data_IF_832154281771
#
_entry.id   IF_832154281771
#
_cell.length_a   1.000
_cell.length_b   1.000
_cell.length_c   1.000
_cell.angle_alpha   90.00
_cell.angle_beta   90.00
_cell.angle_gamma   90.00
#
_symmetry.space_group_name_H-M   'P 1'
#
loop_
_entity.id
_entity.type
_entity.pdbx_description
1 polymer ?
#
# COMPACT_ATOMS: atom_id res chain seq x y z
N UNK A 1 57.94 71.94 -26.55
CA UNK A 1 59.51 71.33 -26.51
C UNK A 1 59.83 71.05 -25.13
N UNK A 2 60.65 70.27 -24.69
CA UNK A 2 60.89 69.93 -23.72
C UNK A 2 60.03 69.02 -22.47
N UNK A 3 60.11 67.48 -22.51
CA UNK A 3 59.79 67.03 -21.53
C UNK A 3 60.43 67.26 -20.13
N UNK A 4 59.67 66.89 -18.86
CA UNK A 4 60.34 66.74 -17.92
C UNK A 4 60.08 65.36 -16.82
N UNK A 5 61.30 64.83 -16.59
CA UNK A 5 61.66 64.57 -15.70
C UNK A 5 61.00 63.56 -14.88
N UNK A 6 61.60 61.84 -14.86
CA UNK A 6 62.66 62.12 -13.67
C UNK A 6 62.29 61.35 -12.48
N UNK A 7 62.02 59.73 -12.36
CA UNK A 7 62.06 58.67 -11.97
C UNK A 7 62.04 58.81 -10.18
N UNK A 8 61.55 57.61 -9.65
CA UNK A 8 60.61 57.23 -8.64
C UNK A 8 61.72 56.71 -7.59
N UNK A 9 61.71 57.03 -6.57
CA UNK A 9 62.31 56.75 -5.18
C UNK A 9 61.70 56.47 -3.89
N UNK A 10 61.43 55.15 -3.40
CA UNK A 10 60.56 54.34 -2.97
C UNK A 10 60.66 55.04 -1.31
N UNK A 11 59.50 55.11 -0.47
CA UNK A 11 59.16 55.30 0.81
C UNK A 11 57.92 54.59 1.08
N UNK A 12 58.21 53.32 1.66
CA UNK A 12 57.20 52.51 2.64
C UNK A 12 56.37 53.49 3.60
N UNK A 13 55.59 53.72 3.38
CA UNK A 13 54.85 54.35 5.14
C UNK A 13 54.39 53.43 5.60
N UNK A 14 54.39 52.89 6.53
CA UNK A 14 53.87 51.59 7.40
C UNK A 14 52.61 52.62 8.01
N UNK A 15 51.73 51.94 7.85
CA UNK A 15 50.24 52.50 8.84
C UNK A 15 49.65 50.83 9.43
N UNK A 16 49.83 51.31 10.40
CA UNK A 16 49.54 50.30 11.59
C UNK A 16 48.09 50.80 11.52
N UNK A 17 47.22 49.42 10.85
CA UNK A 17 45.39 49.46 11.02
C UNK A 17 45.48 48.29 12.44
N UNK A 18 45.02 48.68 13.78
CA UNK A 18 44.54 48.22 14.41
C UNK A 18 43.16 46.62 14.04
N UNK A 19 44.03 46.02 14.46
CA UNK A 19 42.83 44.67 14.26
C UNK A 19 41.94 44.46 15.41
N UNK A 20 40.81 45.41 15.33
CA UNK A 20 39.63 45.39 15.85
C UNK A 20 39.08 43.56 15.41
N UNK A 21 39.32 42.64 16.42
CA UNK A 21 38.84 40.86 16.03
C UNK A 21 37.12 41.77 16.45
N UNK A 22 35.73 41.71 15.84
CA UNK A 22 34.53 41.80 16.09
C UNK A 22 34.26 39.60 16.30
N UNK A 23 34.43 39.50 17.02
CA UNK A 23 33.58 37.88 16.71
C UNK A 23 32.44 37.90 16.17
N UNK A 24 32.54 37.18 14.67
CA UNK A 24 31.66 36.82 13.38
C UNK A 24 30.41 36.30 14.60
N UNK A 25 29.32 36.83 15.35
CA UNK A 25 28.74 36.07 15.91
C UNK A 25 27.85 35.64 14.61
N UNK A 26 27.88 34.11 14.23
CA UNK A 26 26.99 34.23 13.18
C UNK A 26 25.74 33.66 13.94
N UNK A 27 24.91 35.01 13.37
CA UNK A 27 23.66 34.73 13.32
C UNK A 27 22.70 33.77 12.49
N UNK A 28 22.54 33.06 13.24
CA UNK A 28 21.26 31.97 13.13
C UNK A 28 20.28 32.72 13.02
N UNK A 29 20.43 32.78 11.52
CA UNK A 29 18.67 33.25 11.31
C UNK A 29 17.61 32.19 11.70
N UNK A 30 16.86 33.05 12.96
CA UNK A 30 15.88 31.95 13.05
C UNK A 30 14.50 32.29 12.18
N UNK A 31 14.89 31.22 11.42
CA UNK A 31 13.59 30.92 10.50
C UNK A 31 12.57 31.36 11.70
N UNK A 32 11.40 32.39 11.40
CA UNK A 32 10.46 32.66 11.58
C UNK A 32 9.48 31.40 11.79
N UNK A 33 9.62 31.02 13.31
CA UNK A 33 8.98 29.75 13.84
C UNK A 33 7.36 29.84 13.86
N UNK A 34 6.82 30.46 12.71
CA UNK A 34 5.47 30.40 12.99
C UNK A 34 4.88 29.52 11.20
N UNK A 35 5.76 28.82 10.79
CA UNK A 35 5.63 27.95 9.90
C UNK A 35 5.10 26.35 10.67
N UNK A 36 4.05 25.71 9.93
CA UNK A 36 4.06 24.71 10.26
C UNK A 36 4.69 22.71 10.22
N UNK A 37 5.25 22.69 11.93
CA UNK A 37 6.38 21.32 11.78
C UNK A 37 6.50 20.42 11.90
N UNK A 38 5.56 20.02 10.67
CA UNK A 38 5.21 18.68 10.28
C UNK A 38 4.83 18.49 8.88
N UNK A 39 4.75 19.26 7.95
CA UNK A 39 4.96 18.78 6.46
C UNK A 39 6.13 18.56 6.23
N UNK A 40 5.97 17.55 4.76
CA UNK A 40 6.93 17.19 3.93
C UNK A 40 6.56 18.09 2.81
N UNK A 41 8.07 18.44 2.14
CA UNK A 41 7.98 18.82 0.90
C UNK A 41 7.61 18.09 -0.06
N UNK A 42 6.85 18.19 -1.59
CA UNK A 42 7.18 17.54 -2.77
C UNK A 42 8.55 16.58 -2.83
N UNK A 43 9.13 17.99 -3.10
CA UNK A 43 11.11 17.77 -3.24
C UNK A 43 11.59 16.41 -2.43
N UNK A 44 11.17 16.81 -0.99
CA UNK A 44 12.02 15.86 0.11
C UNK A 44 11.16 14.49 -0.13
N UNK A 45 10.02 14.40 -0.33
CA UNK A 45 8.51 13.62 -0.86
C UNK A 45 10.14 12.54 -2.09
N UNK A 46 9.77 13.30 -3.14
CA UNK A 46 10.48 12.81 -4.25
C UNK A 46 11.84 12.26 -3.80
N UNK A 47 12.46 13.00 -3.04
CA UNK A 47 14.38 12.22 -2.88
C UNK A 47 13.93 11.46 -2.15
N UNK A 48 12.84 11.02 -0.56
CA UNK A 48 12.77 9.45 -0.16
C UNK A 48 12.49 8.71 -1.02
N UNK A 49 11.11 8.66 -1.97
CA UNK A 49 10.53 7.93 -3.35
C UNK A 49 11.79 7.40 -3.91
N UNK A 50 12.83 8.21 -4.48
CA UNK A 50 13.92 7.91 -5.46
C UNK A 50 15.09 6.65 -4.22
N UNK A 51 15.21 6.90 -2.92
CA UNK A 51 15.80 5.94 -2.40
C UNK A 51 14.83 4.87 -2.38
N UNK A 52 13.63 5.07 -1.80
CA UNK A 52 12.83 3.64 -2.01
C UNK A 52 12.87 3.11 -3.01
N UNK A 53 12.66 3.23 -4.15
CA UNK A 53 12.99 3.14 -5.78
C UNK A 53 14.21 2.20 -5.96
N UNK A 54 15.49 2.88 -5.51
CA UNK A 54 16.72 2.06 -5.54
C UNK A 54 16.65 0.82 -4.90
N UNK A 55 16.43 0.90 -3.34
CA UNK A 55 16.61 -0.58 -2.93
C UNK A 55 15.30 -1.29 -3.61
N UNK A 56 13.80 -1.09 -3.80
CA UNK A 56 12.79 -1.73 -4.24
C UNK A 56 13.49 -2.86 -5.78
N UNK A 57 14.02 -1.57 -6.55
CA UNK A 57 13.87 -2.68 -8.19
C UNK A 57 15.00 -2.61 -8.40
N UNK A 58 16.32 -2.11 -7.68
CA UNK A 58 17.96 -1.79 -8.34
C UNK A 58 18.84 -2.89 -7.20
N UNK A 59 18.30 -3.11 -5.77
CA UNK A 59 19.43 -3.56 -5.19
C UNK A 59 19.47 -5.03 -5.34
N UNK A 60 20.59 -6.01 -5.93
CA UNK A 60 20.87 -7.03 -6.24
C UNK A 60 21.15 -7.15 -7.92
N UNK A 61 21.91 -5.85 -8.36
CA UNK A 61 23.04 -6.34 -10.03
C UNK A 61 23.75 -7.59 -9.34
N UNK A 62 23.44 -8.77 -9.34
CA UNK A 62 24.56 -9.61 -8.33
C UNK A 62 24.18 -10.69 -10.14
N UNK A 63 25.71 -10.38 -10.88
CA UNK A 63 25.58 -10.98 -11.95
C UNK A 63 24.86 -12.29 -12.11
N UNK A 64 23.81 -12.82 -12.27
CA UNK A 64 23.18 -13.83 -13.04
C UNK A 64 21.22 -13.90 -13.24
N UNK A 65 20.80 -13.29 -14.47
CA UNK A 65 19.66 -13.33 -14.97
C UNK A 65 19.09 -13.20 -14.16
N UNK A 66 18.00 -12.11 -14.25
CA UNK A 66 16.49 -12.14 -14.33
C UNK A 66 16.48 -11.08 -14.94
N UNK A 67 15.44 -11.42 -16.06
CA UNK A 67 15.45 -10.02 -17.11
C UNK A 67 14.22 -9.58 -16.27
N UNK A 68 14.15 -8.20 -16.45
CA UNK A 68 12.69 -6.95 -16.26
C UNK A 68 12.14 -6.64 -14.81
N UNK A 69 13.12 -5.77 -14.50
CA UNK A 69 12.88 -4.49 -13.59
C UNK A 69 13.47 -3.04 -14.10
N UNK A 70 12.90 -2.78 -15.08
CA UNK A 70 13.23 -1.29 -15.36
C UNK A 70 13.64 -0.20 -14.36
N UNK A 71 14.55 0.44 -13.85
CA UNK A 71 14.49 1.66 -13.25
C UNK A 71 13.14 2.78 -13.34
N UNK A 72 12.57 2.62 -12.31
CA UNK A 72 11.35 3.28 -12.43
C UNK A 72 11.35 4.91 -12.40
N UNK A 73 11.31 5.53 -13.20
CA UNK A 73 12.00 7.07 -13.48
C UNK A 73 10.49 7.64 -13.36
N UNK A 74 10.50 9.07 -12.05
CA UNK A 74 9.33 10.20 -12.36
C UNK A 74 8.96 10.43 -13.18
N UNK A 75 7.35 10.50 -13.92
CA UNK A 75 7.47 11.50 -15.17
C UNK A 75 6.75 12.57 -15.00
N UNK A 76 5.88 12.68 -13.84
CA UNK A 76 5.31 13.37 -13.15
C UNK A 76 4.94 13.70 -12.09
N UNK A 77 4.40 14.74 -11.07
CA UNK A 77 3.99 14.59 -9.74
C UNK A 77 2.97 15.80 -9.30
N UNK A 78 2.33 15.45 -8.48
CA UNK A 78 1.47 16.53 -8.04
C UNK A 78 1.05 16.03 -6.92
N UNK A 79 0.68 17.44 -6.26
CA UNK A 79 -0.48 17.23 -4.69
C UNK A 79 -1.56 17.62 -4.70
N UNK A 80 -2.26 16.90 -4.33
CA UNK A 80 -3.82 16.69 -3.59
C UNK A 80 -3.86 17.34 -1.92
N UNK A 81 -4.83 18.11 -2.22
CA UNK A 81 -5.00 18.72 -1.27
C UNK A 81 -6.93 18.66 -0.84
N UNK A 82 -6.56 18.70 0.62
CA UNK A 82 -8.24 18.58 0.84
C UNK A 82 -8.98 19.96 1.14
N UNK A 83 -9.67 20.29 -0.37
CA UNK A 83 -10.50 21.74 0.22
C UNK A 83 -11.72 21.60 0.94
N UNK A 84 -12.26 20.51 1.26
CA UNK A 84 -13.37 20.23 2.01
C UNK A 84 -13.83 21.27 3.61
N UNK A 85 -13.05 21.05 4.01
CA UNK A 85 -12.99 22.34 5.70
C UNK A 85 -12.76 23.35 5.79
N UNK A 86 -14.39 23.89 4.91
CA UNK A 86 -14.31 25.49 4.78
C UNK A 86 -15.30 25.47 5.84
N UNK A 87 -15.37 25.56 7.42
CA UNK A 87 -16.46 26.32 7.76
C UNK A 87 -15.43 26.81 9.71
N UNK A 88 -15.15 27.88 9.39
CA UNK A 88 -15.14 28.82 10.67
C UNK A 88 -14.15 28.13 11.63
N UNK A 89 -13.09 28.07 11.53
CA UNK A 89 -11.57 28.58 12.54
C UNK A 89 -10.75 27.69 12.75
N UNK A 90 -9.69 28.24 12.37
CA UNK A 90 -8.02 28.12 12.34
C UNK A 90 -7.40 27.80 11.32
N UNK A 91 -6.49 28.43 10.53
CA UNK A 91 -5.89 27.44 9.32
C UNK A 91 -5.01 26.72 9.73
N UNK A 92 -5.52 25.97 9.58
CA UNK A 92 -4.90 24.28 9.65
C UNK A 92 -5.07 23.71 8.30
N UNK A 93 -4.32 23.40 7.35
CA UNK A 93 -4.52 22.91 6.27
C UNK A 93 -4.85 21.20 6.47
N UNK A 94 -5.95 21.07 5.82
CA UNK A 94 -6.29 19.54 6.00
C UNK A 94 -5.67 18.52 4.53
N UNK A 95 -5.22 16.88 4.55
CA UNK A 95 -4.28 16.73 4.03
C UNK A 95 -3.98 16.61 2.66
N UNK A 96 -2.39 16.77 2.85
CA UNK A 96 -1.49 17.00 1.43
C UNK A 96 -0.94 15.66 1.27
N UNK A 97 -1.13 14.85 0.13
CA UNK A 97 -0.38 13.63 -0.08
C UNK A 97 0.49 14.35 -1.82
N UNK A 98 1.02 13.64 -1.92
CA UNK A 98 1.73 13.87 -3.08
C UNK A 98 1.73 12.25 -3.90
N UNK A 99 1.46 12.83 -5.17
CA UNK A 99 1.32 11.46 -6.29
C UNK A 99 2.85 11.49 -7.13
N UNK A 100 3.29 10.69 -7.68
CA UNK A 100 4.02 10.42 -8.28
C UNK A 100 3.96 9.32 -9.17
N UNK A 101 3.72 10.03 -10.68
CA UNK A 101 3.66 8.72 -11.63
C UNK A 101 4.65 8.36 -12.80
N UNK A 102 5.11 7.18 -12.99
CA UNK A 102 6.32 6.77 -13.59
C UNK A 102 5.78 7.02 -15.10
N UNK A 103 7.34 7.06 -15.62
CA UNK A 103 7.44 6.83 -17.02
C UNK A 103 6.64 5.46 -17.98
N UNK A 104 6.12 5.55 -18.83
CA UNK A 104 5.50 4.62 -19.80
C UNK A 104 4.21 3.85 -18.97
N UNK A 105 3.59 4.75 -17.73
CA UNK A 105 2.31 4.04 -17.30
C UNK A 105 2.87 3.06 -16.10
N UNK A 106 3.74 3.33 -15.99
CA UNK A 106 5.14 1.86 -15.17
C UNK A 106 4.43 1.82 -13.67
N UNK A 107 3.61 2.73 -13.25
CA UNK A 107 3.32 3.15 -11.81
C UNK A 107 2.87 4.28 -11.59
N UNK A 108 3.07 4.38 -10.22
CA UNK A 108 2.62 5.43 -9.58
C UNK A 108 3.04 5.01 -7.65
N UNK A 109 3.63 6.41 -7.01
CA UNK A 109 3.64 6.22 -5.77
C UNK A 109 2.67 7.24 -4.93
N UNK A 110 1.40 7.29 -3.80
CA UNK A 110 1.64 8.15 -2.89
C UNK A 110 2.50 8.10 -1.51
N UNK A 111 2.23 9.32 -1.54
CA UNK A 111 3.18 9.69 0.03
C UNK A 111 2.89 11.06 0.47
N UNK A 112 2.91 10.25 2.05
CA UNK A 112 2.57 11.35 3.01
C UNK A 112 2.94 13.01 3.08
N UNK A 113 2.45 13.74 3.04
CA UNK A 113 2.86 15.41 3.20
C UNK A 113 3.05 15.65 4.55
N UNK A 114 3.11 14.35 5.36
CA UNK A 114 3.14 14.83 6.96
C UNK A 114 4.41 14.00 7.64
N UNK A 115 5.32 14.37 7.88
CA UNK A 115 6.33 13.72 8.38
C UNK A 115 6.22 12.77 9.75
N UNK A 116 5.03 13.12 10.52
CA UNK A 116 5.03 12.38 11.92
C UNK A 116 3.42 11.16 11.20
N UNK A 117 3.34 11.12 9.82
CA UNK A 117 2.26 9.88 9.31
C UNK A 117 3.19 9.02 8.90
N UNK A 118 2.94 7.75 8.30
CA UNK A 118 3.77 7.14 7.55
C UNK A 118 3.58 7.85 6.09
N UNK A 119 5.07 7.38 5.97
CA UNK A 119 5.59 8.39 4.52
C UNK A 119 5.01 7.85 3.34
N UNK A 120 4.99 6.37 3.11
CA UNK A 120 4.65 5.49 1.59
C UNK A 120 2.76 4.99 2.70
N UNK A 121 2.09 5.32 1.35
CA UNK A 121 0.79 5.10 1.61
C UNK A 121 0.61 3.79 0.48
N UNK A 122 0.85 4.22 -0.99
CA UNK A 122 1.07 2.69 -1.84
C UNK A 122 1.94 3.54 -2.95
N UNK A 123 2.67 2.17 -3.57
CA UNK A 123 4.12 1.71 -4.34
C UNK A 123 3.25 0.76 -5.41
N UNK A 124 2.73 1.26 -6.55
CA UNK A 124 2.22 0.51 -7.76
C UNK A 124 3.23 0.38 -8.70
N UNK A 125 3.10 -1.13 -9.09
CA UNK A 125 4.05 -1.49 -10.67
C UNK A 125 3.41 -0.82 -11.80
N UNK A 126 2.48 -0.58 -12.04
CA UNK A 126 1.61 -0.14 -13.22
C UNK A 126 0.71 0.86 -13.26
N UNK A 127 0.01 1.76 -13.70
CA UNK A 127 -0.88 2.37 -13.83
C UNK A 127 -0.74 3.64 -13.60
N UNK A 128 -1.13 4.54 -13.71
CA UNK A 128 -1.21 5.95 -13.19
C UNK A 128 -2.51 6.84 -12.38
N UNK A 129 -2.32 7.52 -11.25
CA UNK A 129 -3.35 8.49 -11.17
C UNK A 129 -3.15 9.93 -11.66
N UNK A 130 -4.50 10.08 -12.19
CA UNK A 130 -5.13 11.29 -12.27
C UNK A 130 -5.90 11.94 -11.89
N UNK A 131 -5.70 13.38 -11.69
CA UNK A 131 -6.67 13.99 -10.65
C UNK A 131 -8.07 14.05 -10.78
N UNK A 132 -8.09 13.69 -12.27
CA UNK A 132 -9.77 13.63 -12.46
C UNK A 132 -10.52 12.05 -12.92
N UNK A 133 -9.55 11.03 -13.03
CA UNK A 133 -9.60 9.61 -12.96
C UNK A 133 -10.26 8.83 -12.51
N UNK A 134 -10.92 8.21 -12.75
CA UNK A 134 -11.84 6.80 -12.10
C UNK A 134 -10.59 5.80 -11.87
N UNK A 135 -10.84 4.92 -10.17
CA UNK A 135 -9.92 4.32 -10.49
C UNK A 135 -11.06 2.56 -10.57
N UNK A 136 -10.05 1.87 -11.35
CA UNK A 136 -11.26 0.71 -12.11
C UNK A 136 -11.05 -0.68 -11.23
N UNK A 137 -10.02 -0.83 -10.51
CA UNK A 137 -8.81 -1.91 -10.05
C UNK A 137 -10.08 -2.24 -8.64
N UNK A 138 -10.75 -2.76 -8.17
CA UNK A 138 -11.79 -2.90 -6.87
C UNK A 138 -10.55 -2.71 -5.82
N UNK A 139 -9.56 -3.95 -5.89
CA UNK A 139 -8.52 -4.06 -4.73
C UNK A 139 -8.12 -2.23 -4.14
N UNK A 140 -7.46 -2.01 -5.32
CA UNK A 140 -6.85 -0.47 -5.05
C UNK A 140 -7.70 0.72 -4.51
N UNK A 141 -9.34 0.53 -5.37
CA UNK A 141 -10.59 1.33 -4.82
C UNK A 141 -10.64 1.15 -3.13
N UNK A 142 -10.59 -0.31 -3.02
CA UNK A 142 -11.03 -0.48 -1.56
C UNK A 142 -9.79 0.04 -0.11
N UNK A 143 -8.50 -0.11 -1.27
CA UNK A 143 -7.68 0.01 -0.16
C UNK A 143 -7.84 1.95 -0.12
N UNK A 144 -7.68 2.20 -1.29
CA UNK A 144 -7.77 4.34 -1.39
C UNK A 144 -9.48 4.59 0.03
N UNK A 145 -10.38 3.69 -0.43
CA UNK A 145 -11.56 4.56 0.95
C UNK A 145 -11.02 3.99 2.43
N UNK A 146 -10.15 3.27 2.42
CA UNK A 146 -9.52 2.82 3.74
C UNK A 146 -8.65 3.16 4.11
N UNK A 147 -7.82 3.87 3.46
CA UNK A 147 -6.38 4.79 3.53
C UNK A 147 -7.30 6.39 3.65
N UNK A 148 -8.17 6.98 3.20
CA UNK A 148 -8.95 8.10 3.73
C UNK A 148 -9.41 8.13 5.06
N UNK A 149 -10.02 7.41 4.97
CA UNK A 149 -10.31 6.97 7.33
C UNK A 149 -9.41 6.54 8.26
N UNK A 150 -8.53 6.23 7.61
CA UNK A 150 -7.04 6.17 8.46
C UNK A 150 -6.22 6.88 8.52
N UNK A 151 -6.28 7.79 7.28
CA UNK A 151 -5.12 8.81 7.40
C UNK A 151 -5.90 10.22 7.96
N UNK A 152 -7.21 9.85 8.08
CA UNK A 152 -8.15 10.92 9.21
C UNK A 152 -7.72 10.81 10.83
N UNK A 153 -7.94 9.65 11.18
CA UNK A 153 -7.40 8.91 12.36
C UNK A 153 -6.04 9.30 12.96
N UNK A 154 -5.22 9.30 11.77
CA UNK A 154 -3.95 9.46 11.96
C UNK A 154 -3.83 10.99 12.23
N UNK A 155 -4.51 12.29 11.38
CA UNK A 155 -4.28 13.12 11.82
C UNK A 155 -5.07 13.78 13.19
N UNK A 156 -6.06 13.09 13.89
CA UNK A 156 -6.78 13.19 14.90
C UNK A 156 -5.88 12.82 16.38
N UNK A 157 -5.05 11.62 15.75
CA UNK A 157 -3.80 11.61 16.92
C UNK A 157 -2.86 12.45 17.27
N UNK A 158 -2.81 13.53 15.81
CA UNK A 158 -1.74 14.55 15.98
C UNK A 158 -2.21 15.67 17.20
N UNK A 159 -1.19 15.88 18.50
CA UNK A 159 -2.10 17.16 19.61
C UNK A 159 -2.05 18.13 18.59
N UNK A 160 -3.55 18.37 18.69
CA UNK A 160 -3.85 19.95 18.34
C UNK A 160 -3.53 20.53 18.84
N UNK A 161 -2.48 20.28 20.50
CA UNK A 161 -2.59 21.91 21.32
C UNK A 161 -0.77 21.31 21.65
N UNK A 162 0.04 22.61 21.31
CA UNK A 162 1.40 22.15 22.10
C UNK A 162 1.47 22.25 23.24
N UNK A 163 0.83 21.09 24.03
CA UNK A 163 0.64 20.96 25.51
C UNK A 163 1.77 19.59 26.29
N UNK A 164 1.44 18.67 25.10
CA UNK A 164 2.97 18.24 24.93
C UNK A 164 4.58 19.18 25.45
N UNK A 165 4.87 18.84 26.41
CA UNK A 165 6.23 19.53 27.32
C UNK A 165 7.41 18.81 26.18
N UNK A 166 7.22 18.30 25.01
CA UNK A 166 7.67 17.43 24.17
C UNK A 166 7.56 17.48 22.75
N UNK A 167 8.83 16.94 21.54
CA UNK A 167 9.21 17.78 20.28
C UNK A 167 9.32 16.35 20.05
N UNK A 168 9.17 15.84 19.04
CA UNK A 168 9.59 14.67 18.13
C UNK A 168 10.51 15.01 16.79
N UNK A 169 11.80 14.24 16.88
CA UNK A 169 12.69 14.57 15.81
C UNK A 169 12.63 13.18 14.90
N UNK A 170 12.22 13.04 13.46
CA UNK A 170 12.34 11.94 13.25
C UNK A 170 13.70 11.56 12.06
N UNK A 171 14.08 10.50 12.19
CA UNK A 171 15.24 10.00 11.49
C UNK A 171 14.87 9.28 9.93
N UNK A 172 16.00 9.37 8.95
CA UNK A 172 15.61 8.29 7.95
C UNK A 172 14.82 6.90 7.69
N UNK A 173 14.24 6.92 7.12
CA UNK A 173 13.53 5.76 6.59
C UNK A 173 14.95 4.40 6.25
N UNK A 174 14.81 3.33 6.94
CA UNK A 174 15.23 2.10 6.15
C UNK A 174 14.59 1.40 5.47
N UNK A 175 14.92 0.55 4.62
CA UNK A 175 13.88 -0.04 3.96
C UNK A 175 14.19 -1.76 4.26
N UNK A 176 13.62 -2.12 4.52
CA UNK A 176 14.07 -4.23 4.42
C UNK A 176 12.66 -4.96 3.43
N UNK A 177 13.13 -5.21 2.73
CA UNK A 177 12.37 -6.28 1.40
C UNK A 177 12.69 -7.37 1.97
N UNK A 178 11.17 -8.44 2.67
CA UNK A 178 11.41 -9.61 3.00
C UNK A 178 10.59 -9.80 1.13
N UNK A 179 11.49 -11.62 0.44
CA UNK A 179 11.42 -11.82 -0.43
C UNK A 179 11.29 -10.88 -1.88
N UNK A 180 12.64 -10.61 -2.62
CA UNK A 180 12.66 -9.55 -3.84
C UNK A 180 11.73 -9.87 -5.02
N UNK A 181 10.63 -9.47 -4.96
CA UNK A 181 9.62 -9.56 -5.81
C UNK A 181 8.54 -10.55 -5.40
N UNK A 182 8.58 -10.94 -3.92
CA UNK A 182 7.50 -11.61 -3.36
C UNK A 182 7.62 -12.80 -4.08
N UNK A 183 6.51 -14.09 -3.57
CA UNK A 183 6.69 -15.36 -3.98
C UNK A 183 5.78 -15.84 -4.56
N UNK A 184 4.68 -15.10 -5.30
CA UNK A 184 4.02 -15.43 -6.16
C UNK A 184 4.49 -14.45 -7.74
N UNK A 185 5.17 -15.72 -9.21
CA UNK A 185 5.72 -15.07 -10.00
C UNK A 185 4.86 -14.67 -11.13
N UNK A 186 3.75 -15.20 -10.57
CA UNK A 186 2.16 -15.05 -12.23
C UNK A 186 1.59 -13.41 -11.56
N UNK A 187 0.54 -13.13 -12.65
CA UNK A 187 0.09 -11.87 -12.38
C UNK A 187 -1.05 -12.41 -13.48
N UNK A 188 -2.04 -13.25 -12.23
CA UNK A 188 -3.00 -13.95 -13.54
C UNK A 188 -4.43 -12.94 -13.36
N UNK A 189 -5.38 -13.04 -14.32
CA UNK A 189 -6.58 -12.41 -14.38
C UNK A 189 -7.99 -13.64 -14.27
N UNK A 190 -8.94 -12.53 -14.41
CA UNK A 190 -10.37 -13.25 -14.82
C UNK A 190 -10.73 -13.85 -16.16
N UNK A 191 -10.49 -12.77 -16.97
CA UNK A 191 -10.86 -13.08 -18.40
C UNK A 191 -10.02 -14.01 -19.66
N UNK A 192 -10.38 -14.16 -20.43
CA UNK A 192 -9.62 -15.16 -21.01
C UNK A 192 -7.65 -14.85 -21.18
N UNK A 193 -7.33 -16.03 -21.50
CA UNK A 193 -7.74 -17.73 -21.45
C UNK A 193 -7.92 -18.01 -19.84
N UNK A 194 -8.10 -17.34 -19.11
CA UNK A 194 -8.08 -18.10 -17.48
C UNK A 194 -9.72 -18.10 -17.55
N UNK A 195 -10.75 -18.08 -18.22
CA UNK A 195 -11.80 -18.39 -17.99
C UNK A 195 -12.69 -19.05 -19.06
N UNK A 196 -11.76 -19.81 -19.99
CA UNK A 196 -12.54 -20.65 -21.27
C UNK A 196 -12.75 -21.99 -21.25
N UNK A 197 -12.94 -22.42 -19.56
CA UNK A 197 -13.70 -23.11 -19.33
C UNK A 197 -15.26 -22.85 -18.15
N UNK A 198 -14.91 -21.90 -17.93
CA UNK A 198 -16.00 -21.37 -17.25
C UNK A 198 -17.21 -21.27 -18.09
N UNK A 199 -18.38 -21.59 -16.71
CA UNK A 199 -20.26 -21.69 -17.82
C UNK A 199 -20.38 -20.12 -18.19
N UNK A 200 -21.46 -20.55 -19.53
CA UNK A 200 -21.90 -19.47 -20.16
C UNK A 200 -22.85 -18.65 -19.68
N UNK A 201 -23.24 -17.50 -19.37
CA UNK A 201 -24.37 -17.36 -19.06
C UNK A 201 -24.71 -16.43 -20.27
N UNK A 202 -26.03 -16.55 -20.57
CA UNK A 202 -26.41 -15.35 -21.06
C UNK A 202 -25.78 -15.51 -22.92
N UNK A 203 -25.10 -16.41 -23.09
CA UNK A 203 -24.33 -16.55 -24.22
C UNK A 203 -22.80 -16.44 -24.21
N UNK A 204 -22.73 -15.35 -23.25
CA UNK A 204 -21.08 -14.99 -22.75
C UNK A 204 -19.97 -15.71 -21.85
N UNK A 205 -19.04 -15.89 -21.79
CA UNK A 205 -18.64 -16.53 -21.41
C UNK A 205 -18.09 -15.80 -20.03
N UNK A 206 -19.07 -16.98 -19.03
CA UNK A 206 -18.44 -15.95 -16.83
C UNK A 206 -16.76 -15.56 -16.99
N UNK A 207 -16.89 -14.88 -16.56
CA UNK A 207 -15.41 -14.43 -15.57
C UNK A 207 -14.99 -15.84 -14.57
N UNK A 208 -13.79 -15.86 -13.65
CA UNK A 208 -13.53 -17.19 -13.02
C UNK A 208 -13.96 -16.53 -11.83
N UNK A 209 -13.69 -14.96 -11.43
CA UNK A 209 -13.74 -14.35 -10.19
C UNK A 209 -13.14 -14.01 -9.13
N UNK A 210 -12.76 -13.21 -8.64
CA UNK A 210 -11.66 -12.88 -7.85
C UNK A 210 -11.14 -13.80 -6.72
N UNK A 211 -12.20 -14.43 -6.12
CA UNK A 211 -11.68 -15.63 -5.08
C UNK A 211 -11.08 -16.70 -5.97
N UNK A 212 -11.06 -17.18 -7.29
CA UNK A 212 -10.63 -18.28 -7.80
C UNK A 212 -9.23 -17.62 -8.07
N UNK A 213 -9.39 -17.00 -9.03
CA UNK A 213 -7.92 -16.19 -8.92
C UNK A 213 -6.87 -15.75 -7.60
N UNK A 214 -7.35 -15.35 -6.96
CA UNK A 214 -6.78 -15.25 -5.97
C UNK A 214 -6.01 -16.66 -5.13
N UNK A 215 -6.95 -17.44 -5.12
CA UNK A 215 -6.57 -18.80 -4.44
C UNK A 215 -5.49 -19.54 -5.44
N UNK A 216 -5.74 -19.90 -6.81
CA UNK A 216 -4.67 -19.81 -8.10
C UNK A 216 -3.66 -19.28 -8.12
N UNK A 217 -3.27 -18.18 -7.77
CA UNK A 217 -2.12 -17.58 -7.78
C UNK A 217 -1.12 -17.83 -6.48
N UNK A 218 -2.01 -18.16 -5.25
CA UNK A 218 -1.58 -18.90 -3.97
C UNK A 218 -0.91 -20.31 -4.49
N UNK A 219 -2.08 -21.01 -5.01
CA UNK A 219 -1.40 -22.39 -5.35
C UNK A 219 -0.09 -22.40 -6.18
N UNK A 220 -0.07 -21.25 -6.85
CA UNK A 220 1.14 -20.91 -7.66
C UNK A 220 2.10 -20.89 -7.27
N UNK A 221 2.36 -20.64 -5.86
CA UNK A 221 3.28 -20.11 -4.92
C UNK A 221 4.06 -21.71 -5.18
N UNK A 222 3.36 -22.40 -4.68
CA UNK A 222 3.64 -24.10 -4.48
C UNK A 222 3.62 -24.84 -5.07
N UNK A 223 3.56 -24.66 -6.69
CA UNK A 223 3.04 -25.31 -7.59
C UNK A 223 2.49 -26.55 -7.28
N UNK A 224 1.03 -26.22 -6.40
CA UNK A 224 0.39 -27.47 -5.63
C UNK A 224 -1.12 -27.41 -6.07
N UNK A 225 -1.95 -28.48 -6.52
CA UNK A 225 -2.00 -29.49 -6.37
C UNK A 225 -0.77 -29.99 -7.53
N UNK A 226 0.03 -31.57 -7.35
CA UNK A 226 0.33 -32.01 -8.87
C UNK A 226 -0.79 -32.40 -9.61
N UNK A 227 -1.77 -33.12 -9.13
CA UNK A 227 -3.40 -33.25 -9.49
C UNK A 227 -4.73 -32.96 -8.80
N UNK A 228 -5.55 -33.25 -9.33
CA UNK A 228 -6.99 -33.02 -9.11
C UNK A 228 -7.93 -34.08 -9.95
N UNK A 229 -8.23 -34.67 -9.22
CA UNK A 229 -9.52 -35.50 -10.09
C UNK A 229 -9.04 -35.85 -11.31
N UNK A 230 -8.15 -36.71 -11.24
CA UNK A 230 -7.29 -37.27 -12.10
C UNK A 230 -6.85 -36.44 -13.47
N UNK A 231 -6.90 -35.41 -13.32
CA UNK A 231 -6.31 -33.67 -13.89
C UNK A 231 -5.05 -33.41 -13.73
N UNK A 232 -3.46 -33.67 -14.30
CA UNK A 232 -2.56 -33.33 -13.80
C UNK A 232 -2.29 -31.64 -14.46
N UNK A 233 -1.32 -31.17 -13.19
CA UNK A 233 -0.89 -29.62 -13.66
C UNK A 233 0.84 -29.74 -13.87
N UNK A 234 1.10 -29.23 -15.23
CA UNK A 234 2.39 -28.97 -14.70
C UNK A 234 3.04 -27.55 -14.96
N UNK A 235 2.93 -27.44 -13.18
CA UNK A 235 3.21 -25.93 -12.66
C UNK A 235 4.42 -25.29 -13.39
N UNK A 236 5.27 -25.60 -13.82
CA UNK A 236 6.58 -25.35 -14.84
C UNK A 236 6.32 -24.69 -16.16
N UNK A 237 5.47 -25.15 -16.93
CA UNK A 237 4.77 -24.76 -17.92
C UNK A 237 3.39 -23.69 -17.42
N UNK A 238 2.60 -23.92 -16.83
CA UNK A 238 1.50 -23.16 -16.18
C UNK A 238 2.12 -21.93 -15.68
N UNK A 239 3.51 -21.68 -14.77
CA UNK A 239 4.09 -20.64 -14.63
C UNK A 239 5.44 -20.08 -15.00
N UNK A 240 5.77 -20.62 -16.47
CA UNK A 240 6.80 -20.17 -17.22
C UNK A 240 6.72 -18.90 -17.20
N UNK A 241 5.64 -18.24 -17.89
CA UNK A 241 5.53 -16.14 -17.69
C UNK A 241 4.49 -16.03 -16.52
N UNK A 242 4.60 -14.85 -16.51
CA UNK A 242 3.73 -13.85 -15.82
C UNK A 242 2.46 -13.82 -15.95
N UNK A 243 2.15 -14.05 -17.41
CA UNK A 243 0.45 -13.46 -18.20
C UNK A 243 0.12 -15.20 -18.61
N UNK A 244 -0.72 -15.72 -18.21
CA UNK A 244 -1.10 -16.86 -18.99
C UNK A 244 -1.03 -16.90 -20.74
N UNK A 245 -1.82 -15.53 -21.93
CA UNK A 245 -1.24 -15.41 -22.76
C UNK A 245 -0.42 -15.49 -23.53
N UNK A 246 0.90 -15.40 -22.36
CA UNK A 246 2.24 -15.65 -23.09
C UNK A 246 2.66 -17.22 -23.07
N UNK A 247 1.70 -18.12 -22.49
CA UNK A 247 1.88 -19.28 -22.31
C UNK A 247 1.69 -19.86 -23.28
N UNK A 248 1.75 -21.49 -23.64
CA UNK A 248 1.14 -22.43 -24.69
C UNK A 248 0.26 -22.62 -24.69
N UNK A 249 -0.50 -23.35 -25.61
CA UNK A 249 -2.26 -23.56 -25.60
C UNK A 249 -2.38 -24.33 -24.55
N UNK A 250 -1.27 -25.70 -24.27
CA UNK A 250 -1.14 -26.40 -22.88
C UNK A 250 -1.57 -25.83 -21.96
N UNK A 251 -0.57 -25.20 -21.16
CA UNK A 251 -0.50 -23.94 -20.08
C UNK A 251 -1.99 -23.34 -20.11
N UNK A 252 -1.80 -23.21 -21.13
CA UNK A 252 -3.41 -21.71 -20.59
C UNK A 252 -4.58 -22.67 -20.68
N UNK A 253 -5.05 -23.95 -20.98
CA UNK A 253 -5.69 -25.08 -21.09
C UNK A 253 -5.58 -25.34 -19.26
N UNK A 254 -4.71 -25.72 -18.89
CA UNK A 254 -4.27 -26.28 -17.63
C UNK A 254 -4.88 -24.93 -16.58
N UNK A 255 -4.21 -23.72 -16.71
CA UNK A 255 -4.40 -22.56 -15.84
C UNK A 255 -6.31 -22.41 -15.96
N UNK A 256 -6.78 -22.80 -16.87
CA UNK A 256 -8.41 -22.52 -16.94
C UNK A 256 -8.76 -24.02 -16.54
N UNK A 257 -8.13 -25.18 -17.09
CA UNK A 257 -9.31 -26.60 -16.07
C UNK A 257 -8.93 -25.75 -14.32
N UNK A 258 -7.81 -25.48 -13.60
CA UNK A 258 -7.91 -25.01 -12.65
C UNK A 258 -8.85 -24.30 -11.87
N UNK A 259 -9.09 -22.72 -12.78
CA UNK A 259 -10.08 -21.90 -12.72
C UNK A 259 -11.30 -22.69 -12.27
N UNK A 260 -11.43 -23.42 -13.61
CA UNK A 260 -12.93 -23.54 -13.23
C UNK A 260 -13.55 -24.77 -12.12
N UNK A 261 -11.98 -25.46 -12.07
CA UNK A 261 -12.44 -26.94 -10.94
C UNK A 261 -12.04 -26.14 -9.33
N UNK A 262 -11.76 -24.97 -9.25
CA UNK A 262 -11.77 -24.32 -8.10
C UNK A 262 -13.15 -23.90 -7.71
N UNK A 263 -13.80 -23.00 -9.14
CA UNK A 263 -15.23 -22.91 -9.11
C UNK A 263 -16.34 -23.46 -8.79
N UNK A 264 -16.22 -25.18 -8.74
CA UNK A 264 -16.95 -26.26 -8.67
C UNK A 264 -17.85 -25.71 -7.34
N UNK A 265 -18.75 -26.34 -7.46
CA UNK A 265 -19.77 -26.43 -6.10
C UNK A 265 -18.70 -27.33 -4.65
N UNK A 266 -17.79 -28.36 -4.93
CA UNK A 266 -17.25 -29.27 -3.93
C UNK A 266 -16.85 -28.52 -3.35
N UNK A 267 -15.69 -27.11 -4.10
CA UNK A 267 -14.86 -26.07 -3.62
C UNK A 267 -15.32 -24.79 -3.57
N UNK A 268 -15.36 -23.87 -4.14
CA UNK A 268 -15.56 -22.38 -3.77
C UNK A 268 -17.44 -21.54 -3.73
N UNK A 269 -17.82 -23.34 -4.83
CA UNK A 269 -18.77 -22.86 -5.03
C UNK A 269 -19.55 -22.00 -5.37
N UNK A 270 -18.79 -21.44 -6.65
CA UNK A 270 -18.90 -20.12 -7.47
C UNK A 270 -19.99 -20.15 -8.44
N UNK A 271 -20.53 -18.51 -7.65
CA UNK A 271 -21.99 -17.94 -8.13
C UNK A 271 -21.19 -17.29 -9.80
N UNK A 272 -20.86 -17.92 -10.58
CA UNK A 272 -20.81 -17.16 -11.96
C UNK A 272 -21.21 -16.37 -12.54
N UNK A 273 -20.82 -15.46 -12.64
CA UNK A 273 -21.65 -13.97 -13.27
C UNK A 273 -20.91 -13.77 -14.58
N UNK A 274 -21.17 -12.39 -15.59
CA UNK A 274 -20.25 -11.60 -16.95
C UNK A 274 -20.12 -11.12 -15.87
N UNK A 275 -18.98 -10.20 -16.01
CA UNK A 275 -17.54 -8.83 -15.77
C UNK A 275 -18.80 -7.95 -15.88
N UNK A 276 -19.38 -7.12 -16.22
CA UNK A 276 -20.59 -6.10 -17.15
C UNK A 276 -21.62 -6.46 -16.12
N UNK A 277 -22.05 -8.00 -15.60
CA UNK A 277 -22.82 -7.61 -14.12
C UNK A 277 -22.99 -7.88 -12.71
N UNK A 278 -21.62 -7.62 -12.81
CA UNK A 278 -21.25 -7.82 -11.69
C UNK A 278 -19.76 -8.67 -11.08
N UNK A 279 -19.81 -9.40 -12.09
CA UNK A 279 -18.60 -10.56 -12.18
C UNK A 279 -19.16 -11.57 -11.67
N UNK A 280 -18.55 -12.97 -10.84
CA UNK A 280 -18.59 -13.59 -10.55
C UNK A 280 -17.60 -14.34 -9.15
N UNK A 281 -18.79 -14.50 -7.77
CA UNK A 281 -18.57 -14.11 -6.90
C UNK A 281 -18.48 -15.65 -5.72
N UNK A 282 -17.58 -15.79 -4.67
CA UNK A 282 -17.86 -17.05 -3.87
C UNK A 282 -17.63 -16.54 -1.97
N UNK A 283 -18.16 -17.51 -1.40
CA UNK A 283 -17.80 -16.90 0.14
C UNK A 283 -16.50 -17.47 0.32
N UNK A 284 -15.96 -16.25 0.82
CA UNK A 284 -14.41 -16.57 1.84
C UNK A 284 -13.94 -17.86 2.38
N UNK A 285 -15.27 -18.20 3.27
CA UNK A 285 -15.48 -19.38 3.95
C UNK A 285 -15.03 -20.70 3.61
N UNK A 286 -15.59 -20.67 2.02
CA UNK A 286 -15.44 -22.15 1.08
C UNK A 286 -13.02 -22.29 0.91
N UNK A 287 -13.20 -20.99 0.96
CA UNK A 287 -11.38 -21.17 0.76
C UNK A 287 -10.52 -22.19 1.73
N UNK A 288 -10.93 -22.58 2.69
CA UNK A 288 -10.16 -23.67 3.78
C UNK A 288 -10.85 -24.98 3.67
N UNK A 289 -11.83 -24.91 3.16
CA UNK A 289 -12.16 -26.29 2.40
C UNK A 289 -11.97 -26.74 1.20
N UNK A 290 -11.83 -25.83 0.23
CA UNK A 290 -11.44 -25.62 -1.06
C UNK A 290 -9.40 -26.30 -1.21
N UNK A 291 -9.01 -25.43 -0.33
CA UNK A 291 -7.59 -25.79 -0.39
C UNK A 291 -7.03 -27.19 0.14
N UNK A 292 -8.31 -27.48 1.08
CA UNK A 292 -8.13 -29.06 1.56
C UNK A 292 -8.41 -30.25 0.69
N UNK A 293 -10.03 -30.14 -0.23
CA UNK A 293 -10.01 -30.55 -1.40
C UNK A 293 -8.45 -30.85 -1.96
N UNK A 294 -8.06 -29.72 -2.40
CA UNK A 294 -6.79 -29.54 -3.04
C UNK A 294 -5.81 -30.63 -2.53
N UNK A 295 -5.68 -30.84 -1.59
CA UNK A 295 -4.80 -31.64 -0.82
C UNK A 295 -4.25 -31.19 0.08
N UNK A 296 -3.80 -30.04 0.42
CA UNK A 296 -3.13 -29.31 1.75
C UNK A 296 -3.28 -29.52 2.97
N UNK A 297 -1.99 -29.63 3.62
CA UNK A 297 -1.98 -30.30 5.33
C UNK A 297 -2.77 -29.27 5.90
N UNK A 298 -3.13 -27.93 5.71
CA UNK A 298 -4.23 -26.86 6.09
C UNK A 298 -4.35 -25.60 5.41
N UNK A 299 -6.12 -25.83 5.54
CA UNK A 299 -6.95 -24.60 4.30
C UNK A 299 -6.81 -23.95 5.04
N UNK A 300 -5.64 -23.64 6.18
CA UNK A 300 -5.97 -22.35 7.02
C UNK A 300 -7.45 -21.42 7.90
N UNK A 301 -7.60 -20.49 8.39
CA UNK A 301 -8.68 -19.82 8.75
C UNK A 301 -8.80 -18.20 7.85
N UNK A 302 -10.41 -18.13 7.73
CA UNK A 302 -10.65 -16.56 7.71
C UNK A 302 -10.82 -15.68 9.21
N UNK A 303 -9.90 -14.53 9.49
CA UNK A 303 -10.09 -14.48 10.23
C UNK A 303 -9.97 -12.51 9.95
N UNK A 304 -10.56 -12.02 10.99
CA UNK A 304 -10.33 -10.32 10.50
C UNK A 304 -9.07 -9.47 10.45
N UNK A 305 -8.89 -9.31 9.40
CA UNK A 305 -6.86 -8.47 9.18
C UNK A 305 -6.45 -8.31 10.27
N UNK A 306 -5.28 -8.33 10.71
CA UNK A 306 -4.58 -8.28 11.34
C UNK A 306 -3.13 -7.99 11.15
N UNK A 307 -2.53 -6.87 11.09
CA UNK A 307 -1.23 -6.60 10.94
C UNK A 307 -0.05 -7.45 11.11
N UNK A 308 0.02 -7.78 12.46
CA UNK A 308 1.17 -8.99 13.08
C UNK A 308 1.31 -10.31 12.60
N UNK A 309 0.07 -10.42 12.55
CA UNK A 309 -0.69 -12.06 12.04
C UNK A 309 -0.19 -12.23 10.32
N UNK A 310 -0.84 -11.14 9.30
CA UNK A 310 -0.28 -10.86 8.26
C UNK A 310 1.28 -10.75 8.35
N UNK A 311 1.91 -9.65 8.21
CA UNK A 311 3.60 -9.94 8.52
C UNK A 311 4.32 -10.88 9.02
N UNK A 312 3.75 -11.94 9.92
CA UNK A 312 4.35 -13.23 9.97
C UNK A 312 3.96 -14.08 9.50
N UNK A 313 3.18 -14.49 8.44
CA UNK A 313 2.76 -15.43 7.81
C UNK A 313 3.30 -14.92 6.44
N UNK A 314 3.83 -13.65 5.67
CA UNK A 314 4.67 -13.35 4.92
C UNK A 314 6.05 -13.19 4.74
N UNK A 315 6.56 -12.83 6.60
CA UNK A 315 8.05 -13.26 6.51
C UNK A 315 8.69 -14.76 6.77
N UNK A 316 7.24 -15.89 7.10
CA UNK A 316 7.52 -16.83 6.78
C UNK A 316 7.50 -17.72 5.64
N UNK A 317 7.18 -16.83 4.47
CA UNK A 317 7.07 -17.23 3.32
C UNK A 317 5.64 -18.24 2.98
N UNK A 318 4.82 -17.90 3.49
CA UNK A 318 3.53 -18.06 3.32
C UNK A 318 2.83 -16.58 2.95
N UNK A 319 2.03 -17.24 1.47
CA UNK A 319 0.95 -16.05 0.66
C UNK A 319 -0.51 -16.01 1.47
N UNK A 320 -0.64 -14.83 1.89
CA UNK A 320 -2.26 -14.30 2.23
C UNK A 320 -3.19 -13.96 1.96
N UNK A 321 -4.01 -14.54 1.76
CA UNK A 321 -5.54 -13.97 0.82
C UNK A 321 -6.18 -13.05 1.58
N UNK A 322 -5.81 -11.99 0.85
CA UNK A 322 -6.70 -10.81 2.22
C UNK A 322 -8.15 -10.46 0.80
N UNK A 323 -9.36 -10.44 1.56
CA UNK A 323 -10.49 -9.27 0.92
C UNK A 323 -11.37 -8.69 2.11
N UNK A 324 -12.19 -7.66 1.06
CA UNK A 324 -12.84 -7.20 1.76
C UNK A 324 -14.05 -6.63 0.95
N UNK A 325 -15.30 -5.98 1.42
CA UNK A 325 -16.27 -5.43 0.49
C UNK A 325 -15.68 -3.57 0.98
N UNK A 326 -16.42 -3.05 -0.40
CA UNK A 326 -16.61 -1.75 -0.29
C UNK A 326 -17.98 -0.94 -0.02
N UNK A 327 -18.78 -1.91 -0.06
CA UNK A 327 -20.08 -0.99 0.36
C UNK A 327 -21.07 -2.05 1.50
N UNK A 328 -21.86 -1.30 2.67
CA UNK A 328 -22.36 -2.18 3.64
C UNK A 328 -23.69 -1.30 3.87
N UNK A 329 -24.52 -1.58 3.05
CA UNK A 329 -26.01 -1.35 3.07
C UNK A 329 -27.13 -1.91 4.85
N UNK A 330 -27.56 -0.61 5.32
CA UNK A 330 -28.01 -1.25 6.47
C UNK A 330 -29.32 -0.88 6.43
N UNK A 331 -30.73 -2.60 6.42
CA UNK A 331 -31.56 -1.76 6.57
C UNK A 331 -32.43 -1.39 7.89
N UNK A 332 -32.65 -0.53 8.15
CA UNK A 332 -33.77 0.21 9.24
C UNK A 332 -34.88 0.21 9.06
N UNK A 333 -35.64 -0.29 10.26
CA UNK A 333 -37.08 0.22 10.39
C UNK A 333 -36.97 0.86 12.01
N UNK A 334 -37.59 1.88 11.70
CA UNK A 334 -38.16 3.04 13.07
C UNK A 334 -36.69 2.93 13.93
N UNK A 335 -35.58 3.31 13.10
CA UNK A 335 -34.40 2.89 14.01
C UNK A 335 -33.43 1.95 14.11
N UNK A 336 -34.25 0.49 13.79
CA UNK A 336 -33.75 -0.88 14.50
C UNK A 336 -33.34 -1.09 13.32
N UNK A 337 -31.93 -1.39 13.27
CA UNK A 337 -31.42 -2.62 12.72
C UNK A 337 -31.90 -3.74 12.29
N UNK A 338 -32.67 -4.05 10.88
CA UNK A 338 -33.08 -5.06 11.01
C UNK A 338 -32.24 -6.64 9.75
N UNK A 339 -31.78 -5.20 8.77
CA UNK A 339 -30.53 -6.56 7.94
C UNK A 339 -29.15 -5.39 7.74
N UNK A 340 -28.18 -6.11 7.68
CA UNK A 340 -27.03 -5.83 6.79
C UNK A 340 -26.42 -6.47 5.80
N UNK A 341 -26.10 -6.01 4.68
CA UNK A 341 -25.89 -6.29 3.78
C UNK A 341 -24.30 -5.75 2.87
N UNK A 342 -23.47 -6.46 2.43
CA UNK A 342 -22.05 -5.96 1.78
C UNK A 342 -21.94 -6.24 0.05
N UNK A 343 -21.74 -5.56 -0.27
CA UNK A 343 -21.76 -5.39 -2.11
C UNK A 343 -20.26 -5.21 -2.09
N UNK A 344 -19.82 -5.44 -3.58
CA UNK A 344 -18.40 -4.83 -4.41
C UNK A 344 -17.07 -5.67 -3.62
N UNK A 345 -17.65 -6.67 -2.88
CA UNK A 345 -16.31 -7.76 -2.42
C UNK A 345 -15.30 -7.89 -3.46
N UNK A 346 -14.26 -7.98 -2.98
CA UNK A 346 -12.96 -8.22 -3.70
C UNK A 346 -11.87 -9.05 -2.83
N UNK A 347 -11.08 -9.57 -3.63
CA UNK A 347 -10.31 -10.64 -2.60
C UNK A 347 -9.18 -10.98 -3.75
N UNK A 348 -7.77 -10.61 -3.09
CA UNK A 348 -6.54 -10.45 -3.92
C UNK A 348 -5.33 -11.36 -3.23
N UNK A 349 -4.35 -11.38 -3.42
CA UNK A 349 -3.23 -12.19 -2.39
C UNK A 349 -2.15 -10.88 -2.42
N UNK A 350 -1.61 -11.34 -1.19
CA UNK A 350 -0.17 -10.75 0.00
C UNK A 350 0.83 -11.78 -0.46
N UNK A 351 2.01 -11.65 -1.13
CA UNK A 351 3.09 -12.40 -1.35
C UNK A 351 4.09 -11.91 -1.36
N UNK A 352 4.75 -10.55 -0.39
CA UNK A 352 5.68 -10.19 -0.49
C UNK A 352 5.34 -9.33 0.65
N UNK A 353 6.95 -8.87 1.22
CA UNK A 353 6.64 -7.63 2.49
C UNK A 353 7.89 -6.75 2.35
N UNK A 354 7.36 -5.35 2.31
CA UNK A 354 8.60 -4.07 2.58
C UNK A 354 8.26 -3.70 4.29
N UNK A 355 9.02 -3.73 4.87
CA UNK A 355 9.14 -2.97 5.89
C UNK A 355 10.11 -2.03 6.07
N UNK A 356 9.12 -0.58 6.21
CA UNK A 356 9.90 0.67 6.18
C UNK A 356 10.14 1.14 7.82
N UNK A 357 11.34 1.76 8.73
CA UNK A 357 11.76 1.64 9.72
C UNK A 357 12.21 2.87 9.67
N UNK A 358 12.11 3.39 10.87
CA UNK A 358 13.33 5.08 11.33
C UNK A 358 13.12 5.04 12.41
N UNK A 359 14.36 5.57 12.97
CA UNK A 359 14.43 5.87 14.22
C UNK A 359 13.70 7.32 14.72
N UNK A 360 12.58 7.81 15.76
CA UNK A 360 12.17 8.47 16.08
C UNK A 360 12.48 8.68 18.03
N UNK A 361 12.94 9.93 17.64
CA UNK A 361 13.46 10.65 19.28
C UNK A 361 12.85 11.86 19.64
N UNK A 362 12.15 11.65 20.93
CA UNK A 362 11.69 12.50 21.62
C UNK A 362 12.68 13.46 22.65
N UNK A 363 12.21 14.50 22.71
CA UNK A 363 13.29 15.75 23.69
C UNK A 363 11.92 16.56 24.48
N UNK A 364 12.38 16.66 24.89
CA UNK A 364 11.42 17.79 26.13
C UNK A 364 11.96 19.33 25.46
N UNK A 365 11.24 20.57 25.98
CA UNK A 365 10.93 21.86 25.27
C UNK A 365 12.74 22.13 25.65
N UNK A 366 13.25 21.61 26.59
CA UNK A 366 14.62 22.39 26.88
C UNK A 366 15.77 21.42 25.87
N UNK A 367 15.28 20.55 24.86
CA UNK A 367 16.58 19.96 23.88
C UNK A 367 17.19 18.61 24.69
N UNK A 368 16.37 18.53 25.65
CA UNK A 368 16.90 17.00 26.58
C UNK A 368 16.15 15.48 25.81
N UNK A 369 16.86 14.94 25.54
CA UNK A 369 16.60 13.58 24.66
C UNK A 369 15.78 12.86 26.24
N UNK A 370 14.49 12.83 25.84
CA UNK A 370 13.51 11.68 26.56
C UNK A 370 13.45 10.28 26.27
N UNK A 371 13.39 9.95 25.08
CA UNK A 371 13.44 8.51 24.45
C UNK A 371 13.96 8.31 22.57
N UNK A 372 14.23 7.37 22.63
CA UNK A 372 14.54 6.91 21.01
C UNK A 372 13.93 5.24 20.46
N UNK A 373 13.09 5.82 19.80
CA UNK A 373 12.48 4.58 19.80
C UNK A 373 12.30 4.13 18.04
N UNK A 374 12.30 2.84 17.37
CA UNK A 374 11.91 2.41 16.43
C UNK A 374 10.69 2.23 16.13
N UNK A 375 10.07 2.77 15.03
CA UNK A 375 9.00 3.40 14.38
C UNK A 375 9.05 2.34 13.12
N UNK A 376 7.96 1.35 12.77
CA UNK A 376 8.42 0.47 11.54
C UNK A 376 6.73 0.84 11.53
N UNK A 377 6.86 0.55 9.94
CA UNK A 377 5.79 0.58 8.81
C UNK A 377 5.71 -0.90 8.11
N UNK A 378 4.58 -1.43 7.62
CA UNK A 378 4.72 -2.47 6.88
C UNK A 378 3.48 -2.65 5.47
N UNK A 379 4.10 -3.00 4.28
CA UNK A 379 3.24 -2.39 3.15
C UNK A 379 3.74 -4.20 2.56
N UNK A 380 2.23 -5.07 2.42
CA UNK A 380 2.30 -6.14 2.18
C UNK A 380 2.37 -5.81 0.47
N UNK A 381 2.94 -6.73 -0.53
CA UNK A 381 2.69 -6.80 -1.86
C UNK A 381 1.81 -7.55 -2.14
N UNK A 382 0.74 -6.52 -2.46
CA UNK A 382 -0.71 -6.91 -3.43
C UNK A 382 -0.45 -7.52 -4.56
N UNK A 383 -0.74 -8.35 -5.34
CA UNK A 383 -1.43 -9.37 -6.56
C UNK A 383 -2.79 -8.94 -6.60
N UNK A 384 -3.69 -8.31 -6.68
CA UNK A 384 -4.95 -7.65 -7.23
C UNK A 384 -5.69 -9.14 -8.01
N UNK A 385 -5.12 -9.70 -8.55
CA UNK A 385 -5.85 -10.74 -10.04
C UNK A 385 -6.09 -10.14 -11.05
N UNK A 386 -5.96 -8.77 -11.48
CA UNK A 386 -6.23 -8.46 -12.38
C UNK A 386 -4.87 -8.24 -13.11
N UNK A 387 -4.60 -9.05 -13.86
CA UNK A 387 -3.32 -9.02 -14.83
C UNK A 387 -2.13 -8.29 -14.68
N UNK A 388 -2.09 -8.19 -13.31
CA UNK A 388 -0.98 -7.19 -12.67
C UNK A 388 -1.43 -5.50 -12.48
N UNK A 389 -2.78 -5.15 -12.69
CA UNK A 389 -3.00 -3.78 -12.90
C UNK A 389 -2.64 -3.10 -11.59
N UNK A 390 -2.32 -2.28 -11.11
CA UNK A 390 -1.87 -1.83 -9.85
C UNK A 390 -1.04 -2.66 -8.50
N UNK A 391 -0.95 -3.85 -9.49
CA UNK A 391 -0.27 -4.79 -7.83
C UNK A 391 1.08 -4.04 -7.21
N UNK A 392 1.67 -4.13 -6.25
CA UNK A 392 2.50 -3.17 -5.57
C UNK A 392 2.46 -3.33 -4.07
N UNK A 393 2.77 -2.63 -3.51
CA UNK A 393 3.05 -2.27 -1.69
C UNK A 393 2.31 -1.17 -1.43
N UNK A 394 1.89 -1.83 -0.64
CA UNK A 394 0.32 -1.14 -0.06
C UNK A 394 0.42 -0.97 1.68
N UNK A 395 0.14 0.24 2.50
CA UNK A 395 0.10 0.54 3.91
C UNK A 395 -0.57 -0.45 4.69
N UNK A 396 -0.06 -1.47 5.63
CA UNK A 396 -0.86 -2.40 6.30
C UNK A 396 -2.07 -2.29 6.85
N UNK A 397 -1.61 -0.30 7.65
CA UNK A 397 -2.52 -0.02 8.66
C UNK A 397 -4.50 0.41 7.84
N UNK A 398 -4.34 0.77 6.47
CA UNK A 398 -5.57 0.61 5.74
C UNK A 398 -6.23 -0.18 5.75
N UNK A 399 -5.62 -1.33 5.73
CA UNK A 399 -6.45 -3.07 5.65
C UNK A 399 -7.07 -3.01 7.41
N UNK A 400 -6.39 -2.94 8.44
CA UNK A 400 -6.17 -3.09 9.55
C UNK A 400 -7.65 -2.41 10.49
N UNK A 401 -8.52 -2.70 9.67
CA UNK A 401 -9.83 -2.29 10.16
C UNK A 401 -10.60 -2.21 11.91
N UNK A 402 -9.86 -3.47 13.45
CA UNK A 402 -9.76 -3.69 13.75
C UNK A 402 -9.81 -2.54 14.95
N UNK A 403 -9.72 -1.43 14.78
CA UNK A 403 -9.39 -0.17 15.54
C UNK A 403 -10.42 0.82 15.21
N UNK A 404 -11.53 1.08 15.56
CA UNK A 404 -12.44 1.47 15.13
C UNK A 404 -12.00 3.28 15.82
N UNK A 405 -12.38 4.18 15.11
CA UNK A 405 -11.81 5.56 15.50
C UNK A 405 -11.75 6.13 16.88
N UNK A 406 -10.80 6.07 17.09
CA UNK A 406 -10.54 7.19 18.09
C UNK A 406 -11.05 8.82 17.67
N UNK A 407 -11.88 8.72 18.94
CA UNK A 407 -12.44 10.30 19.38
C UNK A 407 -12.42 11.12 20.14
N UNK A 408 -11.73 12.21 19.90
CA UNK A 408 -10.76 13.28 20.79
C UNK A 408 -11.35 13.60 22.13
N UNK A 409 -12.90 13.38 22.38
CA UNK A 409 -14.24 13.48 23.66
C UNK A 409 -14.04 12.41 24.69
N UNK A 410 -13.05 12.64 25.37
CA UNK A 410 -13.18 11.94 26.94
C UNK A 410 -14.21 12.28 27.81
N UNK A 411 -15.23 13.31 27.46
CA UNK A 411 -16.32 13.48 27.97
C UNK A 411 -17.61 13.03 27.91
N UNK A 412 -17.86 11.97 27.14
CA UNK A 412 -18.85 11.49 26.98
C UNK A 412 -18.58 9.92 27.57
N UNK A 413 -18.40 10.10 28.84
CA UNK A 413 -18.93 8.84 29.46
C UNK A 413 -20.65 8.40 29.73
N UNK A 414 -20.83 8.31 28.32
CA UNK A 414 -22.18 7.53 28.45
C UNK A 414 -21.99 6.22 27.72
N UNK A 415 -22.94 5.07 28.83
CA UNK A 415 -23.07 3.80 28.36
C UNK A 415 -23.13 3.54 27.06
N UNK A 416 -22.62 2.57 26.65
CA UNK A 416 -22.75 1.77 25.52
C UNK A 416 -24.07 1.22 24.98
N UNK A 417 -24.96 1.93 25.07
CA UNK A 417 -26.86 1.63 24.72
C UNK A 417 -27.08 1.72 23.62
N UNK A 418 -26.60 3.11 23.09
CA UNK A 418 -26.95 3.58 21.97
C UNK A 418 -26.40 4.28 20.98
N UNK A 419 -25.87 3.70 19.90
CA UNK A 419 -25.71 4.16 18.56
C UNK A 419 -24.34 4.28 17.95
N UNK A 420 -23.11 4.11 18.27
CA UNK A 420 -21.88 4.06 17.18
C UNK A 420 -21.92 2.79 16.34
N UNK A 421 -22.59 1.76 16.10
CA UNK A 421 -22.12 0.86 15.26
C UNK A 421 -22.25 0.74 14.02
N UNK A 422 -22.65 1.84 13.62
CA UNK A 422 -22.85 2.40 12.36
C UNK A 422 -22.18 2.64 11.22
N UNK A 423 -20.81 3.17 12.12
CA UNK A 423 -19.59 3.79 11.22
C UNK A 423 -18.50 2.60 11.27
N UNK A 424 -18.55 1.70 12.08
CA UNK A 424 -16.95 0.97 12.26
C UNK A 424 -17.07 -0.57 11.29
N UNK A 425 -18.18 -0.90 10.50
CA UNK A 425 -18.12 -1.96 9.33
C UNK A 425 -18.19 -1.93 7.80
N UNK A 426 -18.00 -0.80 7.34
CA UNK A 426 -18.21 -0.46 5.77
C UNK A 426 -16.95 -1.33 4.98
N UNK A 427 -16.32 -2.01 5.65
CA UNK A 427 -14.55 -2.60 5.12
C UNK A 427 -14.39 -3.72 6.32
N UNK A 428 -15.27 -4.68 6.51
CA UNK A 428 -14.66 -6.10 7.26
C UNK A 428 -13.78 -6.39 6.13
N UNK A 429 -12.36 -6.42 6.67
CA UNK A 429 -11.51 -6.98 6.02
C UNK A 429 -10.85 -8.19 6.61
N UNK A 430 -10.65 -9.06 5.68
CA UNK A 430 -9.97 -10.72 6.34
C UNK A 430 -8.96 -10.92 5.80
N UNK A 431 -8.62 -11.71 6.47
CA UNK A 431 -6.98 -12.26 5.41
C UNK A 431 -7.67 -14.08 6.01
N UNK A 432 -7.17 -14.61 5.04
CA UNK A 432 -6.68 -16.37 5.51
C UNK A 432 -5.19 -16.99 6.08
N UNK A 433 -5.39 -16.98 7.65
CA UNK A 433 -3.97 -17.32 7.90
C UNK A 433 -4.12 -19.00 7.86
N UNK A 434 -2.51 -19.55 8.12
CA UNK A 434 -2.47 -20.67 8.29
C UNK A 434 -2.61 -21.50 7.17
N UNK A 435 -2.38 -21.44 6.50
CA UNK A 435 -2.88 -22.07 4.93
C UNK A 435 -1.03 -22.80 4.85
N UNK A 436 -1.31 -24.28 4.78
CA UNK A 436 -0.06 -24.70 4.48
C UNK A 436 -0.01 -25.91 3.44
N UNK A 437 0.67 -26.06 2.42
CA UNK A 437 0.75 -27.13 1.41
C UNK A 437 0.85 -28.38 2.39
#
# INVERSE_FOLDING_TARGET
MKSNKLWRILFLLLTVMSSCGQEEYLTIETKDSKDYPNIVSLEDARIELEKLLCDVYQSQSSKSMQVGMSKKNIANAFTIKNETSFTRSSYAESPIIHVFNFEDKEGFAIMSGNVGLPSLLALADSGEITETGYIDNPGFALFLENMEKKYEEYLSEVPLVVSSNNYKVYGEWKNIIYKQNGYCKVKWNQDSPYNNYCPLKDGKRTVTGCVATAVAQLMSIYGYPTSYKGYSFDWNEMTKNKYAWNCTSTAQDQIAHLMVELGTKSNLDMSYNLSEKGGSGANANNIPRTLKNFGYSSGGSIKGYNTASVVSELKGGYGVLVGGFSHKSVKKFLGIKVKTKYSGGHRWLCHGLLERRRTVKTYNNNGILQSSTIESEWHPLCNWGWGGYQDGYYLSSAFNSNNGPSYPDATKNSSNETGSEDYNYQFKITALIGARK
#
